data_IF_271884572733
#
_entry.id   IF_271884572733
#
_cell.length_a   1.000
_cell.length_b   1.000
_cell.length_c   1.000
_cell.angle_alpha   90.00
_cell.angle_beta   90.00
_cell.angle_gamma   90.00
#
_symmetry.space_group_name_H-M   'P 1'
#
loop_
_entity.id
_entity.type
_entity.pdbx_description
1 polymer ?
#
# COMPACT_ATOMS: atom_id res chain seq x y z
N UNK A 1 35.42 -25.58 12.77
CA UNK A 1 35.48 -24.24 11.92
C UNK A 1 36.45 -23.82 13.65
N UNK A 2 37.66 -22.68 12.52
CA UNK A 2 38.43 -22.03 13.73
C UNK A 2 37.63 -20.90 13.06
N UNK A 3 37.06 -20.11 14.47
CA UNK A 3 37.27 -18.46 14.52
C UNK A 3 38.36 -17.81 14.53
N UNK A 4 38.79 -16.79 13.55
CA UNK A 4 39.32 -15.54 14.18
C UNK A 4 39.37 -14.94 15.14
N UNK A 5 39.97 -14.71 16.47
CA UNK A 5 40.02 -14.06 17.31
C UNK A 5 41.00 -12.59 17.43
N UNK A 6 40.55 -11.35 16.78
CA UNK A 6 41.72 -10.72 16.98
C UNK A 6 41.82 -9.80 18.90
N UNK A 7 42.37 -9.06 18.94
CA UNK A 7 42.51 -8.40 20.00
C UNK A 7 42.20 -7.79 20.66
N UNK A 8 41.79 -7.51 21.82
CA UNK A 8 40.67 -6.73 22.28
C UNK A 8 40.47 -4.77 21.95
N UNK A 9 41.94 -4.51 21.84
CA UNK A 9 41.86 -3.26 20.85
C UNK A 9 41.52 -3.39 19.17
N UNK A 10 41.25 -4.26 18.63
CA UNK A 10 41.01 -4.61 17.52
C UNK A 10 39.09 -4.88 17.50
N UNK A 11 39.04 -5.63 18.07
CA UNK A 11 37.40 -6.03 18.90
C UNK A 11 36.68 -4.56 18.96
N UNK A 12 37.13 -3.90 20.02
CA UNK A 12 36.57 -2.29 20.23
C UNK A 12 36.84 -1.38 18.90
N UNK A 13 37.89 -1.40 17.92
CA UNK A 13 37.77 -0.85 17.07
C UNK A 13 36.59 -0.96 16.13
N UNK A 14 36.25 -2.67 15.40
CA UNK A 14 35.28 -3.23 14.80
C UNK A 14 33.90 -2.94 15.17
N UNK A 15 33.96 -2.68 16.66
CA UNK A 15 32.58 -2.83 17.18
C UNK A 15 31.91 -1.05 17.15
N UNK A 16 33.16 -0.51 17.19
CA UNK A 16 32.86 0.88 16.81
C UNK A 16 31.89 1.37 15.93
N UNK A 17 33.00 1.26 15.18
CA UNK A 17 32.62 1.16 13.15
C UNK A 17 31.76 0.56 12.68
N UNK A 18 31.27 -0.91 13.12
CA UNK A 18 29.73 -1.02 12.51
C UNK A 18 28.34 -0.10 13.52
N UNK A 19 28.53 0.03 14.74
CA UNK A 19 27.83 0.68 15.38
C UNK A 19 27.77 2.21 14.54
N UNK A 20 28.44 2.76 14.12
CA UNK A 20 28.66 4.10 13.75
C UNK A 20 27.83 3.76 12.33
N UNK A 21 28.17 2.69 11.58
CA UNK A 21 27.59 2.57 10.32
C UNK A 21 25.84 2.05 10.45
N UNK A 22 25.40 1.80 11.75
CA UNK A 22 24.02 1.24 12.23
C UNK A 22 23.34 2.36 12.83
N UNK A 23 24.41 3.46 13.11
CA UNK A 23 23.28 4.54 13.17
C UNK A 23 23.48 6.01 12.15
N UNK A 24 24.31 5.56 10.98
CA UNK A 24 23.98 6.50 9.62
C UNK A 24 23.14 5.64 9.20
N UNK A 25 23.14 4.60 9.30
CA UNK A 25 21.77 3.83 8.45
C UNK A 25 20.64 4.34 8.90
N UNK A 26 20.22 4.38 10.32
CA UNK A 26 19.11 4.59 11.39
C UNK A 26 18.73 5.69 11.17
N UNK A 27 19.63 7.01 11.00
CA UNK A 27 19.06 8.62 10.32
C UNK A 27 19.08 8.62 9.17
N UNK A 28 19.31 7.79 8.37
CA UNK A 28 18.64 7.70 6.84
C UNK A 28 17.26 6.87 6.37
N UNK A 29 16.82 5.98 6.99
CA UNK A 29 15.80 5.47 7.33
C UNK A 29 14.62 6.39 8.15
N UNK A 30 15.16 7.39 8.87
CA UNK A 30 14.18 8.32 9.78
C UNK A 30 14.17 9.28 8.82
N UNK A 31 15.03 9.84 8.18
CA UNK A 31 14.94 10.69 7.22
C UNK A 31 13.58 10.34 6.33
N UNK A 32 14.22 9.04 5.42
CA UNK A 32 13.22 8.65 4.79
C UNK A 32 11.84 8.60 5.31
N UNK A 33 11.68 8.21 6.45
CA UNK A 33 9.99 7.95 6.79
C UNK A 33 9.61 9.58 6.95
N UNK A 34 10.27 10.27 7.53
CA UNK A 34 9.46 11.98 7.95
C UNK A 34 9.19 12.03 7.07
N UNK A 35 10.13 12.12 5.73
CA UNK A 35 9.58 12.44 4.26
C UNK A 35 8.02 11.19 3.54
N UNK A 36 8.05 10.40 3.97
CA UNK A 36 6.66 9.74 3.69
C UNK A 36 5.70 10.02 4.39
N UNK A 37 5.90 10.23 5.98
CA UNK A 37 4.86 11.01 7.23
C UNK A 37 3.99 12.47 6.50
N UNK A 38 5.03 13.30 5.79
CA UNK A 38 4.64 14.14 5.54
C UNK A 38 3.42 14.21 4.23
N UNK A 39 3.44 13.27 3.36
CA UNK A 39 2.31 13.22 1.81
C UNK A 39 1.02 13.06 2.58
N UNK A 40 0.57 13.09 3.74
CA UNK A 40 -0.69 13.12 4.28
C UNK A 40 -0.55 14.18 4.91
N UNK A 41 -0.14 14.97 5.17
CA UNK A 41 -0.73 16.96 5.58
C UNK A 41 -0.25 17.18 4.35
N UNK A 42 0.98 16.64 3.00
CA UNK A 42 0.56 17.57 1.94
C UNK A 42 -0.80 17.70 0.72
N UNK A 43 -1.30 16.17 0.97
CA UNK A 43 -2.36 15.87 0.38
C UNK A 43 -3.59 16.92 1.22
N UNK A 44 -3.62 16.50 2.22
CA UNK A 44 -4.36 17.15 3.20
C UNK A 44 -4.59 18.82 3.18
N UNK A 45 -3.30 19.46 3.16
CA UNK A 45 -3.54 20.48 2.49
C UNK A 45 -3.69 21.33 1.56
N UNK A 46 -3.31 20.33 0.37
CA UNK A 46 -3.70 20.73 -1.02
C UNK A 46 -4.92 20.72 -1.38
N UNK A 47 -5.79 19.68 -0.90
CA UNK A 47 -7.18 19.47 -0.94
C UNK A 47 -7.95 20.39 -0.44
N UNK A 48 -7.70 20.74 0.75
CA UNK A 48 -7.86 22.05 1.68
C UNK A 48 -8.80 21.48 2.40
N UNK A 49 -8.43 19.85 3.19
CA UNK A 49 -9.85 19.01 3.93
C UNK A 49 -8.80 19.07 5.66
N UNK A 50 -9.38 19.56 6.35
CA UNK A 50 -8.83 19.05 7.92
C UNK A 50 -9.88 18.26 8.59
N UNK A 51 -9.03 16.44 8.37
CA UNK A 51 -9.81 15.58 9.57
C UNK A 51 -9.61 16.06 10.51
N UNK A 52 -10.97 15.82 11.27
CA UNK A 52 -10.84 15.55 13.05
C UNK A 52 -9.58 14.70 13.20
N UNK A 53 -9.54 14.63 15.13
CA UNK A 53 -8.79 14.04 15.39
C UNK A 53 -9.57 12.60 15.88
N UNK A 54 -8.94 11.59 15.72
CA UNK A 54 -9.70 10.20 16.66
C UNK A 54 -9.67 10.10 18.05
N UNK A 55 -10.21 10.72 18.55
CA UNK A 55 -10.42 10.33 20.34
C UNK A 55 -11.06 8.87 20.21
N UNK A 56 -10.14 7.75 21.49
CA UNK A 56 -10.87 6.73 21.85
C UNK A 56 -10.93 6.62 23.37
N UNK A 57 -11.62 7.23 23.86
CA UNK A 57 -12.25 8.07 25.01
C UNK A 57 -13.75 7.38 25.24
N UNK A 58 -13.89 7.09 26.53
CA UNK A 58 -15.03 6.70 26.91
C UNK A 58 -16.51 7.52 26.28
N UNK A 59 -16.47 8.76 26.07
CA UNK A 59 -17.46 9.72 25.47
C UNK A 59 -17.47 9.71 24.68
N UNK A 60 -16.67 9.60 23.60
CA UNK A 60 -16.71 9.31 22.18
C UNK A 60 -16.90 8.04 21.46
N UNK A 61 -17.03 6.88 22.66
CA UNK A 61 -17.23 5.44 22.25
C UNK A 61 -18.81 5.34 22.24
N UNK A 62 -20.31 6.26 23.37
CA UNK A 62 -20.91 6.38 23.77
C UNK A 62 -21.69 7.55 22.40
N UNK A 63 -22.38 7.15 21.69
CA UNK A 63 -23.38 7.81 20.49
C UNK A 63 -24.57 7.37 19.96
N UNK A 64 -25.54 8.27 19.47
CA UNK A 64 -26.80 7.93 18.73
C UNK A 64 -26.69 8.15 17.84
N UNK A 65 -27.71 7.27 17.08
CA UNK A 65 -27.72 7.20 15.62
C UNK A 65 -29.34 7.36 15.50
N UNK A 66 -29.37 8.08 14.77
CA UNK A 66 -30.94 8.69 14.37
C UNK A 66 -31.12 7.35 12.93
N UNK A 67 -32.24 6.55 13.16
CA UNK A 67 -32.98 5.41 12.09
C UNK A 67 -32.93 5.44 10.86
N UNK A 68 -33.15 6.95 10.24
CA UNK A 68 -32.71 7.23 9.03
C UNK A 68 -31.71 7.38 8.57
N UNK A 69 -30.40 7.24 9.52
CA UNK A 69 -29.04 7.52 9.17
C UNK A 69 -28.32 5.84 8.92
N UNK A 70 -29.27 4.62 9.82
CA UNK A 70 -29.11 3.79 10.03
C UNK A 70 -29.52 3.04 7.96
N UNK A 71 -28.23 2.70 7.37
CA UNK A 71 -27.85 2.30 6.38
C UNK A 71 -28.05 0.48 6.07
N UNK A 72 -27.70 -0.59 5.31
CA UNK A 72 -27.91 -1.46 5.22
C UNK A 72 -26.40 -2.27 6.56
N UNK A 73 -26.05 -1.24 7.54
CA UNK A 73 -25.20 -2.24 8.62
C UNK A 73 -25.77 -1.55 9.55
N UNK A 74 -25.73 -2.21 11.06
CA UNK A 74 -26.05 -1.94 12.22
C UNK A 74 -24.83 -2.38 12.82
N UNK A 75 -23.73 -2.17 12.67
CA UNK A 75 -22.43 -1.78 13.74
C UNK A 75 -21.94 -0.99 14.09
N UNK A 76 -22.00 -0.78 15.23
CA UNK A 76 -21.20 0.12 16.58
C UNK A 76 -19.81 0.75 15.54
N UNK A 77 -19.30 0.21 15.14
CA UNK A 77 -18.16 0.58 15.02
C UNK A 77 -18.27 1.42 13.50
N UNK A 78 -19.03 1.38 12.86
CA UNK A 78 -19.65 1.56 11.01
C UNK A 78 -20.08 3.00 11.60
N UNK A 79 -20.90 3.09 12.68
CA UNK A 79 -21.38 4.20 13.13
C UNK A 79 -20.73 5.07 13.73
N UNK A 80 -19.24 5.52 14.32
CA UNK A 80 -18.71 6.02 14.71
C UNK A 80 -19.04 7.33 14.87
N UNK A 81 -19.37 8.68 15.28
CA UNK A 81 -18.99 10.01 15.25
C UNK A 81 -18.06 10.52 14.22
N UNK A 82 -16.84 9.99 14.86
CA UNK A 82 -15.36 10.25 13.71
C UNK A 82 -15.73 10.15 12.84
N UNK A 83 -16.01 8.83 12.26
CA UNK A 83 -16.24 8.87 10.37
C UNK A 83 -17.22 9.40 10.04
N UNK A 84 -18.06 9.85 10.70
CA UNK A 84 -19.10 10.98 10.41
C UNK A 84 -18.52 12.04 9.95
N UNK A 85 -18.07 12.78 10.95
CA UNK A 85 -16.94 14.43 10.77
C UNK A 85 -16.07 14.30 9.86
N UNK A 86 -15.66 13.05 9.92
CA UNK A 86 -14.42 13.08 8.73
C UNK A 86 -15.42 12.95 7.23
N UNK A 87 -16.13 12.26 7.05
CA UNK A 87 -16.80 12.53 5.73
C UNK A 87 -17.24 14.11 5.77
N UNK A 88 -17.79 14.66 6.72
CA UNK A 88 -18.39 15.62 6.34
C UNK A 88 -17.09 17.03 5.99
N UNK A 89 -16.28 16.61 6.62
CA UNK A 89 -14.53 17.38 6.28
C UNK A 89 -13.86 17.13 4.93
N UNK A 90 -14.39 15.75 4.65
CA UNK A 90 -13.87 15.20 3.02
C UNK A 90 -14.90 16.30 2.23
N UNK A 91 -16.23 16.45 2.36
CA UNK A 91 -16.86 17.51 2.11
C UNK A 91 -16.48 18.83 1.63
N UNK A 92 -15.27 19.53 1.29
CA UNK A 92 -15.41 20.59 1.70
C UNK A 92 -15.74 21.67 0.45
N UNK A 93 -15.97 22.57 0.11
CA UNK A 93 -16.20 23.30 -1.11
C UNK A 93 -15.28 23.43 -1.72
N UNK A 94 -14.00 23.09 -1.65
CA UNK A 94 -12.56 23.43 -2.85
C UNK A 94 -13.17 22.75 -3.88
N UNK A 95 -13.34 21.52 -3.86
CA UNK A 95 -13.40 20.12 -4.85
C UNK A 95 -14.49 19.53 -5.00
N UNK A 96 -15.11 18.78 -6.26
CA UNK A 96 -16.50 18.02 -6.17
C UNK A 96 -15.93 16.58 -5.50
N UNK A 97 -17.02 15.57 -5.22
CA UNK A 97 -16.60 14.78 -4.67
C UNK A 97 -17.50 13.47 -5.57
N UNK A 98 -16.67 12.65 -5.78
CA UNK A 98 -17.26 11.35 -6.41
C UNK A 98 -17.15 10.34 -5.65
N UNK A 99 -17.76 8.72 -5.76
CA UNK A 99 -17.83 7.43 -5.24
C UNK A 99 -16.52 7.04 -6.15
N UNK A 100 -15.89 6.15 -5.79
CA UNK A 100 -15.29 5.29 -6.31
C UNK A 100 -15.91 4.96 -7.76
N UNK A 101 -16.98 4.16 -7.44
CA UNK A 101 -17.53 3.16 -8.35
C UNK A 101 -18.15 4.04 -9.32
N UNK A 102 -18.52 5.50 -9.48
CA UNK A 102 -18.89 6.19 -10.33
C UNK A 102 -17.84 6.85 -11.36
N UNK A 103 -16.85 7.18 -10.14
CA UNK A 103 -15.34 6.97 -11.28
C UNK A 103 -14.51 5.87 -12.09
N UNK A 104 -15.15 4.71 -11.50
CA UNK A 104 -14.70 3.39 -12.31
C UNK A 104 -16.13 2.99 -13.57
N UNK A 105 -14.89 2.45 -14.65
CA UNK A 105 -15.58 1.61 -15.34
C UNK A 105 -15.49 -0.10 -15.05
N UNK A 106 -14.80 -0.34 -14.32
CA UNK A 106 -14.61 -1.84 -13.85
C UNK A 106 -14.05 -1.57 -12.05
N UNK A 107 -14.98 -2.29 -11.30
CA UNK A 107 -14.75 -3.29 -10.15
C UNK A 107 -15.04 -4.28 -10.17
N UNK A 108 -13.64 -4.93 -10.10
CA UNK A 108 -14.29 -6.48 -9.87
C UNK A 108 -13.30 -7.05 -8.86
N UNK A 109 -13.36 -8.37 -8.65
CA UNK A 109 -12.50 -9.33 -7.88
C UNK A 109 -11.91 -10.19 -8.55
N UNK A 110 -10.84 -11.05 -8.22
CA UNK A 110 -10.56 -12.30 -8.61
C UNK A 110 -10.96 -14.10 -7.94
N UNK A 111 -10.55 -15.06 -8.87
CA UNK A 111 -10.74 -16.32 -7.91
C UNK A 111 -9.42 -16.69 -7.97
N UNK A 112 -9.52 -17.68 -6.45
CA UNK A 112 -8.28 -18.23 -6.70
C UNK A 112 -8.71 -19.76 -6.93
N UNK A 113 -7.91 -20.31 -8.15
CA UNK A 113 -8.06 -21.59 -8.46
C UNK A 113 -7.22 -23.07 -7.34
N UNK A 114 -7.61 -23.82 -6.97
CA UNK A 114 -7.08 -25.03 -5.45
C UNK A 114 -5.67 -24.85 -5.84
N UNK A 115 -5.51 -24.43 -4.87
CA UNK A 115 -3.75 -24.63 -4.85
C UNK A 115 -2.81 -25.96 -5.48
N UNK A 116 -1.93 -25.92 -5.44
CA UNK A 116 -1.56 -27.23 -6.60
C UNK A 116 -2.43 -27.73 -7.32
N UNK A 117 -3.63 -27.25 -7.63
CA UNK A 117 -3.96 -28.20 -9.08
C UNK A 117 -3.70 -27.61 -10.40
N UNK A 118 -3.87 -28.33 -11.43
CA UNK A 118 -3.25 -28.23 -12.66
C UNK A 118 -3.35 -26.86 -13.41
N UNK A 119 -4.25 -25.87 -12.73
CA UNK A 119 -4.02 -24.50 -13.26
C UNK A 119 -3.06 -23.80 -13.19
N UNK A 120 -1.87 -23.92 -12.17
CA UNK A 120 -0.74 -23.89 -12.18
C UNK A 120 -0.04 -23.85 -13.25
N UNK A 121 1.28 -22.93 -13.78
CA UNK A 121 2.84 -24.10 -13.45
C UNK A 121 3.47 -22.92 -13.37
N UNK A 122 4.99 -23.85 -13.70
CA UNK A 122 6.01 -23.19 -13.34
C UNK A 122 6.76 -22.21 -14.02
N UNK A 123 6.39 -22.60 -15.67
CA UNK A 123 6.76 -21.60 -16.83
C UNK A 123 6.86 -20.46 -16.33
N UNK A 124 7.86 -19.45 -16.05
CA UNK A 124 7.41 -17.88 -16.43
C UNK A 124 7.18 -16.90 -17.33
N UNK A 125 7.79 -17.95 -18.52
CA UNK A 125 7.95 -16.99 -19.45
C UNK A 125 6.50 -17.02 -19.82
N UNK A 126 6.16 -18.00 -19.98
CA UNK A 126 4.58 -18.04 -21.24
C UNK A 126 3.61 -18.17 -20.13
N UNK A 127 3.36 -18.60 -18.74
CA UNK A 127 2.56 -17.89 -17.29
C UNK A 127 1.78 -17.22 -17.58
N UNK A 128 0.63 -16.85 -17.03
CA UNK A 128 0.10 -15.24 -16.61
C UNK A 128 0.40 -15.25 -14.93
N UNK A 129 1.23 -14.29 -14.53
CA UNK A 129 1.37 -13.61 -13.65
C UNK A 129 -0.18 -13.35 -13.11
N UNK A 130 -0.52 -14.44 -11.29
CA UNK A 130 -1.30 -14.20 -10.45
C UNK A 130 -0.80 -13.75 -9.48
N UNK A 131 -1.57 -12.37 -8.91
CA UNK A 131 -1.15 -11.37 -8.01
C UNK A 131 -2.05 -11.74 -6.84
N UNK A 132 -1.55 -12.38 -5.81
CA UNK A 132 -2.21 -12.25 -4.24
C UNK A 132 -2.10 -11.06 -3.68
N UNK A 133 -2.97 -10.88 -3.12
CA UNK A 133 -2.76 -9.55 -1.91
C UNK A 133 -1.96 -9.35 -1.17
N UNK A 134 -1.25 -10.50 -0.83
CA UNK A 134 0.07 -10.33 -0.44
C UNK A 134 1.28 -9.97 -1.22
N UNK A 135 1.17 -9.52 -2.52
CA UNK A 135 2.47 -9.32 -3.42
C UNK A 135 1.70 -7.89 -3.65
N UNK A 136 1.04 -7.19 -2.73
CA UNK A 136 0.76 -5.65 -2.88
C UNK A 136 1.65 -5.20 -1.56
N UNK A 137 2.97 -4.75 -1.84
CA UNK A 137 3.79 -4.06 -0.52
C UNK A 137 3.25 -2.55 0.80
N UNK A 138 3.51 -2.28 1.19
CA UNK A 138 3.23 -0.81 2.18
C UNK A 138 3.15 0.16 1.29
N UNK A 139 4.08 -0.10 0.67
CA UNK A 139 4.58 1.12 -0.38
C UNK A 139 3.98 1.36 -1.20
N UNK A 140 3.01 0.40 -1.61
CA UNK A 140 1.83 0.21 -2.69
C UNK A 140 2.81 -0.25 -4.50
N UNK A 141 3.71 -0.36 -4.14
CA UNK A 141 4.36 -1.58 -5.04
C UNK A 141 4.16 -3.21 -5.25
N UNK A 142 4.22 -3.72 -6.58
CA UNK A 142 3.76 -4.82 -6.39
C UNK A 142 5.70 -5.67 -6.70
N UNK A 143 5.39 -6.59 -5.11
CA UNK A 143 6.36 -7.88 -5.40
C UNK A 143 6.27 -8.43 -6.15
N UNK A 144 7.27 -8.57 -7.32
CA UNK A 144 7.19 -9.74 -8.23
C UNK A 144 7.92 -11.34 -8.28
N UNK A 145 8.61 -11.08 -7.16
CA UNK A 145 9.32 -12.29 -6.74
C UNK A 145 9.30 -13.43 -6.36
N UNK A 146 8.06 -13.61 -5.99
CA UNK A 146 7.45 -14.46 -5.89
C UNK A 146 6.17 -14.63 -5.88
N UNK A 147 5.88 -14.55 -7.14
CA UNK A 147 4.33 -14.52 -8.00
C UNK A 147 4.32 -16.10 -8.48
N UNK A 148 3.05 -16.30 -7.90
CA UNK A 148 2.75 -18.06 -9.02
C UNK A 148 2.12 -17.33 -10.54
N UNK A 149 2.14 -18.38 -11.40
CA UNK A 149 2.00 -18.09 -12.32
C UNK A 149 0.42 -19.34 -12.69
N UNK A 150 -0.30 -18.63 -13.34
CA UNK A 150 -1.10 -19.43 -14.30
C UNK A 150 -0.94 -20.06 -15.49
N UNK A 151 -1.63 -20.80 -16.14
CA UNK A 151 -1.39 -21.21 -17.55
C UNK A 151 -2.45 -20.22 -18.19
N UNK A 152 -2.22 -20.16 -19.68
CA UNK A 152 -2.91 -19.26 -20.67
C UNK A 152 -4.49 -19.95 -20.61
N UNK A 153 -4.44 -21.05 -20.63
CA UNK A 153 -6.35 -21.24 -21.20
C UNK A 153 -7.26 -21.13 -19.66
N UNK A 154 -6.30 -21.10 -18.43
CA UNK A 154 -7.43 -20.38 -17.24
C UNK A 154 -7.80 -19.34 -17.54
N UNK A 155 -6.65 -18.34 -17.81
CA UNK A 155 -6.79 -16.63 -17.63
C UNK A 155 -7.59 -16.51 -18.87
N UNK A 156 -7.92 -17.19 -19.71
CA UNK A 156 -8.74 -16.73 -21.26
C UNK A 156 -10.02 -17.19 -20.45
N UNK A 157 -10.37 -18.31 -20.13
CA UNK A 157 -11.49 -19.23 -19.50
C UNK A 157 -11.94 -18.80 -17.68
N UNK A 158 -11.63 -19.53 -16.69
CA UNK A 158 -11.96 -19.34 -15.97
C UNK A 158 -11.69 -17.72 -14.99
N UNK A 159 -10.67 -17.12 -15.33
CA UNK A 159 -10.26 -16.40 -14.31
C UNK A 159 -10.37 -14.65 -15.42
N UNK A 160 -11.30 -15.15 -17.01
CA UNK A 160 -11.44 -14.06 -17.53
C UNK A 160 -11.87 -12.76 -16.96
N UNK A 161 -12.72 -12.74 -15.97
CA UNK A 161 -13.58 -11.44 -15.31
C UNK A 161 -12.35 -10.65 -14.10
N UNK A 162 -11.38 -11.70 -14.35
CA UNK A 162 -10.37 -10.74 -13.23
C UNK A 162 -8.84 -10.68 -13.99
N UNK A 163 -9.07 -10.49 -15.36
CA UNK A 163 -7.81 -9.87 -15.77
C UNK A 163 -7.54 -8.55 -15.68
N UNK A 164 -5.79 -8.60 -15.37
CA UNK A 164 -5.84 -7.17 -15.11
C UNK A 164 -5.00 -6.37 -16.12
N UNK A 165 -5.66 -5.08 -16.50
CA UNK A 165 -4.68 -4.20 -17.40
C UNK A 165 -3.60 -3.19 -16.91
N UNK A 166 -3.06 -2.66 -17.66
CA UNK A 166 -1.81 -1.68 -17.49
C UNK A 166 -2.59 -0.32 -16.73
N UNK A 167 -2.22 0.81 -15.41
CA UNK A 167 -3.27 1.46 -15.10
C UNK A 167 -3.75 0.95 -13.88
N UNK A 168 -4.63 -0.20 -13.85
CA UNK A 168 -5.36 -1.00 -12.71
C UNK A 168 -5.01 -0.80 -11.64
N UNK A 169 -6.34 0.20 -10.59
CA UNK A 169 -5.88 -0.20 -9.39
C UNK A 169 -6.24 -1.44 -8.55
N UNK A 170 -5.34 -1.88 -7.53
CA UNK A 170 -5.35 -2.74 -7.08
C UNK A 170 -5.69 -2.47 -5.35
N UNK A 171 -6.86 -2.94 -4.77
CA UNK A 171 -6.85 -2.80 -3.26
C UNK A 171 -7.15 -4.13 -2.69
N UNK A 172 -6.06 -4.13 -1.68
CA UNK A 172 -6.55 -5.40 -0.71
C UNK A 172 -7.68 -5.20 -0.32
N UNK A 173 -8.42 -6.35 -0.11
CA UNK A 173 -10.12 -6.37 0.43
C UNK A 173 -10.23 -7.65 1.43
N UNK A 174 -9.55 -8.57 1.97
CA UNK A 174 -9.62 -9.35 3.10
C UNK A 174 -8.14 -10.18 3.76
N UNK A 175 -8.15 -9.87 4.98
CA UNK A 175 -7.25 -10.22 6.12
C UNK A 175 -6.48 -8.56 6.61
N UNK A 176 -5.04 -9.35 6.76
CA UNK A 176 -4.31 -8.78 7.54
C UNK A 176 -3.72 -7.75 6.59
N UNK A 177 -3.83 -7.76 5.29
CA UNK A 177 -3.60 -6.75 4.52
C UNK A 177 -5.03 -6.20 3.93
N UNK A 178 -5.81 -6.06 4.46
CA UNK A 178 -6.78 -4.67 3.53
C UNK A 178 -6.32 -3.24 4.34
N UNK A 179 -6.60 -2.81 2.74
CA UNK A 179 -6.02 -0.86 3.38
C UNK A 179 -4.60 -0.77 2.28
N UNK A 180 -3.91 -2.14 1.83
CA UNK A 180 -2.81 -2.24 0.88
C UNK A 180 -3.25 -1.41 -0.74
N UNK A 181 -2.36 -0.59 -1.01
CA UNK A 181 -3.23 -0.17 -2.27
C UNK A 181 -1.86 -0.27 -3.74
N UNK A 182 -1.99 -0.79 -4.54
CA UNK A 182 -1.18 -0.82 -5.78
C UNK A 182 -1.73 -0.46 -7.07
N UNK A 183 -0.93 -0.16 -7.96
CA UNK A 183 -0.68 0.21 -9.22
C UNK A 183 -0.27 -1.23 -10.41
N UNK A 184 -1.18 -1.83 -11.36
CA UNK A 184 -0.39 -2.49 -12.13
C UNK A 184 0.78 -1.91 -13.61
N UNK A 185 1.85 -1.75 -13.03
CA UNK A 185 1.97 -1.16 -14.05
C UNK A 185 2.96 -1.77 -15.68
N UNK A 186 2.95 -3.06 -15.61
CA UNK A 186 3.21 -3.82 -16.40
C UNK A 186 2.36 -3.85 -18.00
N UNK A 187 2.81 -3.88 -19.12
CA UNK A 187 1.88 -4.59 -20.35
C UNK A 187 1.70 -5.92 -19.99
N UNK A 188 2.24 -6.98 -19.53
CA UNK A 188 1.61 -8.12 -19.66
C UNK A 188 0.86 -8.18 -18.84
N UNK A 189 -0.19 -9.22 -19.52
CA UNK A 189 -1.61 -9.81 -18.49
C UNK A 189 -1.20 -10.32 -17.41
N UNK A 190 -2.08 -10.13 -16.51
CA UNK A 190 -2.20 -10.94 -15.36
C UNK A 190 -3.41 -11.35 -14.71
N UNK A 191 -3.52 -11.74 -13.83
CA UNK A 191 -4.84 -12.17 -12.87
C UNK A 191 -4.64 -11.59 -11.20
N UNK A 192 -5.67 -11.62 -10.70
CA UNK A 192 -5.70 -11.27 -9.36
C UNK A 192 -6.86 -12.69 -8.59
N UNK A 193 -6.14 -12.43 -7.39
CA UNK A 193 -7.24 -13.87 -6.24
C UNK A 193 -7.96 -12.77 -5.83
N UNK A 194 -8.93 -13.65 -5.09
CA UNK A 194 -9.97 -12.81 -4.65
C UNK A 194 -10.19 -11.85 -3.52
N UNK A 195 -9.08 -11.72 -2.98
CA UNK A 195 -8.60 -10.75 -2.04
C UNK A 195 -8.00 -9.49 -2.42
N UNK A 196 -8.33 -9.04 -3.50
CA UNK A 196 -7.77 -7.73 -4.13
C UNK A 196 -9.58 -7.81 -5.15
N UNK A 197 -9.99 -6.35 -4.59
CA UNK A 197 -10.63 -5.77 -5.73
C UNK A 197 -9.85 -4.22 -6.74
N UNK A 198 -9.97 -5.40 -8.01
CA UNK A 198 -9.41 -4.31 -9.37
C UNK A 198 -10.23 -3.28 -9.35
N UNK A 199 -9.84 -2.27 -9.68
CA UNK A 199 -10.12 -0.92 -10.06
C UNK A 199 -9.96 -0.24 -10.99
N UNK A 200 -10.65 -0.06 -12.36
CA UNK A 200 -10.26 0.68 -13.17
C UNK A 200 -11.10 1.56 -13.89
N UNK A 201 -10.08 3.07 -13.85
CA UNK A 201 -10.90 4.10 -14.16
C UNK A 201 -11.47 4.95 -15.00
N UNK A 202 -12.35 5.19 -15.37
CA UNK A 202 -12.88 5.89 -16.61
C UNK A 202 -11.65 6.74 -17.19
N UNK A 203 -11.56 7.65 -18.21
CA UNK A 203 -11.17 8.53 -18.91
C UNK A 203 -10.79 9.83 -18.33
N UNK A 204 -10.08 10.85 -18.24
CA UNK A 204 -9.79 12.00 -17.71
C UNK A 204 -9.99 12.10 -16.10
N UNK A 205 -9.29 10.55 -15.57
CA UNK A 205 -8.67 10.65 -14.04
C UNK A 205 -7.63 10.40 -13.74
N UNK A 206 -6.42 11.06 -12.90
CA UNK A 206 -5.05 10.43 -13.06
C UNK A 206 -5.55 9.48 -11.95
N UNK A 207 -5.11 8.27 -11.97
CA UNK A 207 -4.44 6.71 -11.71
C UNK A 207 -4.04 6.97 -10.38
N UNK A 208 -2.72 7.70 -10.66
CA UNK A 208 -1.69 7.48 -10.14
C UNK A 208 -2.43 8.68 -8.36
N UNK A 209 -3.27 9.65 -8.83
CA UNK A 209 -3.59 10.89 -7.87
C UNK A 209 -4.40 9.95 -6.66
N UNK A 210 -5.67 8.92 -7.67
CA UNK A 210 -6.68 7.96 -7.00
C UNK A 210 -6.12 7.07 -5.81
N UNK A 211 -4.43 6.04 -6.20
CA UNK A 211 -4.11 5.28 -5.94
C UNK A 211 -3.46 6.21 -4.40
N UNK A 212 -3.22 7.46 -4.42
CA UNK A 212 -2.32 8.21 -3.66
C UNK A 212 -3.14 8.35 -2.55
N UNK A 213 -4.49 9.33 -3.20
CA UNK A 213 -5.60 9.42 -1.86
C UNK A 213 -6.17 8.34 -1.47
N UNK A 214 -6.17 7.06 -1.99
CA UNK A 214 -6.65 5.64 -1.32
C UNK A 214 -5.83 5.16 -0.32
N UNK A 215 -4.55 5.63 -0.87
CA UNK A 215 -3.23 4.90 0.47
C UNK A 215 -3.41 6.05 1.22
N UNK A 216 -3.78 7.77 1.77
CA UNK A 216 -3.42 8.74 2.49
C UNK A 216 -4.61 8.07 3.54
N UNK A 217 -4.28 8.77 4.74
CA UNK A 217 -5.62 9.21 5.64
C UNK A 217 -6.81 9.29 5.36
N UNK A 218 -7.28 9.94 4.46
CA UNK A 218 -8.63 10.21 3.65
C UNK A 218 -8.97 8.53 3.33
N UNK A 219 -8.14 8.56 2.33
CA UNK A 219 -8.80 6.56 2.04
C UNK A 219 -9.04 5.89 2.91
N UNK A 220 -7.45 5.50 4.04
CA UNK A 220 -7.56 4.41 4.91
C UNK A 220 -8.84 4.81 6.09
N UNK A 221 -9.19 6.09 5.85
CA UNK A 221 -10.07 6.27 7.17
C UNK A 221 -11.35 5.67 6.32
N UNK A 222 -11.72 5.65 5.36
CA UNK A 222 -12.71 5.06 4.59
C UNK A 222 -12.82 3.61 4.34
N UNK A 223 -11.25 2.56 4.19
CA UNK A 223 -11.30 1.45 4.16
C UNK A 223 -11.57 1.27 5.77
N UNK A 224 -11.13 1.92 6.70
CA UNK A 224 -11.41 1.40 8.32
C UNK A 224 -12.56 1.22 8.99
N UNK A 225 -13.08 2.69 8.37
CA UNK A 225 -14.46 2.33 8.49
C UNK A 225 -15.20 0.98 7.93
N UNK A 226 -15.19 0.38 6.51
CA UNK A 226 -16.01 -0.12 6.36
C UNK A 226 -15.50 -1.61 6.74
N UNK A 227 -14.24 -2.03 7.77
CA UNK A 227 -13.86 -3.14 8.20
C UNK A 227 -15.07 -3.65 9.33
N UNK A 228 -14.97 -4.74 9.27
CA UNK A 228 -15.81 -5.45 10.21
C UNK A 228 -14.71 -5.75 11.11
N UNK A 229 -14.93 -5.92 12.30
CA UNK A 229 -14.55 -5.77 13.47
C UNK A 229 -14.62 -7.76 14.09
N UNK A 230 -13.79 -8.63 13.26
CA UNK A 230 -14.13 -9.80 13.15
C UNK A 230 -12.45 -10.50 12.60
N UNK A 231 -12.45 -11.80 13.00
CA UNK A 231 -11.53 -12.24 13.06
C UNK A 231 -10.58 -12.42 11.27
N UNK A 232 -11.69 -12.68 10.66
CA UNK A 232 -11.37 -12.45 9.06
C UNK A 232 -12.30 -11.38 8.75
N UNK A 233 -11.39 -10.17 8.86
CA UNK A 233 -12.10 -9.24 8.31
C UNK A 233 -12.22 -9.33 6.81
N UNK A 234 -12.88 -8.63 5.83
CA UNK A 234 -13.02 -8.41 4.53
C UNK A 234 -14.21 -7.16 4.32
N UNK A 235 -13.76 -6.37 3.23
CA UNK A 235 -14.91 -5.62 2.32
C UNK A 235 -15.53 -6.19 1.25
N UNK A 236 -16.18 -5.84 0.76
CA UNK A 236 -17.15 -6.23 -0.30
C UNK A 236 -17.02 -5.47 -1.55
N UNK A 237 -17.06 -5.23 -2.91
CA UNK A 237 -16.94 -4.24 -3.93
C UNK A 237 -18.53 -3.41 -3.30
N UNK A 238 -19.42 -3.42 -3.71
CA UNK A 238 -19.70 -2.16 -3.58
C UNK A 238 -19.53 -1.41 -2.18
N UNK A 239 -19.38 -2.00 -1.29
CA UNK A 239 -18.35 -1.15 -0.52
C UNK A 239 -17.23 -0.38 -0.72
N UNK A 240 -16.14 -1.44 -1.28
CA UNK A 240 -15.19 -0.37 -2.29
C UNK A 240 -15.12 0.71 -3.10
N UNK A 241 -17.19 0.82 -4.02
CA UNK A 241 -17.64 1.89 -4.59
C UNK A 241 -18.18 2.40 -3.84
N UNK A 242 -18.01 2.58 -2.67
CA UNK A 242 -18.66 3.65 -1.92
C UNK A 242 -17.57 4.76 -1.72
N UNK A 243 -16.58 4.57 -1.46
CA UNK A 243 -15.36 5.02 -1.47
C UNK A 243 -15.16 6.56 -2.03
N UNK A 244 -15.36 7.61 -1.29
CA UNK A 244 -15.54 8.60 -1.54
C UNK A 244 -13.87 9.27 -2.09
N UNK A 245 -13.83 9.83 -3.48
CA UNK A 245 -13.03 10.30 -3.98
C UNK A 245 -13.01 12.13 -4.19
N UNK A 246 -12.16 12.96 -3.89
CA UNK A 246 -11.93 14.25 -3.99
C UNK A 246 -10.98 14.66 -5.62
N UNK A 247 -12.01 15.04 -6.43
CA UNK A 247 -11.73 15.31 -7.21
C UNK A 247 -11.30 16.51 -7.49
N UNK A 248 -10.08 16.97 -7.77
CA UNK A 248 -9.09 18.39 -8.21
C UNK A 248 -9.08 18.48 -9.82
N UNK A 249 -9.10 19.64 -10.63
CA UNK A 249 -9.09 19.54 -11.77
C UNK A 249 -7.46 18.58 -12.20
N UNK A 250 -7.99 17.76 -13.60
CA UNK A 250 -6.88 16.83 -14.02
C UNK A 250 -5.15 17.43 -14.11
N UNK A 251 -5.38 18.94 -14.11
CA UNK A 251 -3.67 19.36 -13.87
C UNK A 251 -3.35 19.09 -12.30
N UNK A 252 -4.30 19.38 -11.35
CA UNK A 252 -4.30 19.50 -10.13
C UNK A 252 -4.11 17.99 -9.45
N UNK A 253 -4.65 17.24 -10.07
CA UNK A 253 -4.18 15.36 -9.88
C UNK A 253 -3.28 15.51 -10.29
N UNK A 254 -2.49 15.37 -11.31
CA UNK A 254 -0.81 15.20 -12.16
C UNK A 254 0.36 16.21 -10.90
N UNK A 255 -0.08 17.46 -10.95
CA UNK A 255 0.69 18.13 -9.94
C UNK A 255 1.56 16.64 -8.56
N UNK A 256 -0.11 17.24 -7.73
CA UNK A 256 0.39 16.35 -6.28
C UNK A 256 0.50 14.99 -6.99
N UNK A 257 -0.11 14.18 -7.74
CA UNK A 257 0.59 12.56 -8.31
C UNK A 257 2.47 12.33 -8.51
N UNK A 258 2.83 13.86 -9.28
CA UNK A 258 3.81 14.00 -9.58
C UNK A 258 4.94 14.45 -7.78
N UNK A 259 4.11 15.38 -7.38
CA UNK A 259 4.96 15.32 -6.49
C UNK A 259 4.97 14.73 -5.24
N UNK A 260 4.03 13.77 -4.87
CA UNK A 260 4.21 12.29 -4.01
C UNK A 260 5.14 11.44 -4.88
N UNK A 261 5.24 11.43 -6.04
CA UNK A 261 6.27 10.36 -6.52
C UNK A 261 7.56 10.74 -6.45
N UNK A 262 7.65 12.09 -6.23
CA UNK A 262 9.57 12.79 -5.97
C UNK A 262 9.30 12.22 -4.85
N UNK A 263 8.67 13.00 -3.61
CA UNK A 263 8.69 12.37 -2.39
C UNK A 263 9.30 10.77 -1.89
N UNK A 264 8.46 9.74 -2.57
CA UNK A 264 8.78 8.72 -2.32
C UNK A 264 10.18 7.76 -3.17
N UNK A 265 10.78 8.79 -4.12
CA UNK A 265 11.63 8.41 -4.77
C UNK A 265 12.88 8.79 -4.02
N UNK A 266 12.92 10.19 -3.44
CA UNK A 266 13.56 10.74 -2.27
C UNK A 266 13.88 10.06 -1.15
N UNK A 267 12.89 9.18 -0.73
CA UNK A 267 12.43 8.18 0.50
C UNK A 267 13.35 7.08 0.08
N UNK A 268 12.84 6.48 -1.25
CA UNK A 268 13.74 5.24 -1.37
C UNK A 268 14.73 5.25 -1.67
N UNK A 269 15.79 6.43 -2.24
CA UNK A 269 17.07 6.48 -2.36
C UNK A 269 17.58 7.01 -1.17
N UNK A 270 17.37 7.89 0.18
CA UNK A 270 17.61 7.56 1.44
C UNK A 270 17.84 6.11 1.85
N UNK A 271 17.14 5.12 1.86
CA UNK A 271 16.71 4.33 2.26
C UNK A 271 18.01 2.93 1.30
N UNK A 272 18.30 3.18 0.04
CA UNK A 272 19.00 2.74 -0.42
C UNK A 272 20.36 3.03 -0.23
N UNK A 273 20.76 4.49 0.28
CA UNK A 273 21.84 4.73 1.02
C UNK A 273 22.24 4.29 2.20
N UNK A 274 21.32 4.35 3.35
CA UNK A 274 21.65 3.67 4.51
C UNK A 274 21.63 1.94 4.04
N UNK A 275 21.42 1.79 3.09
CA UNK A 275 21.86 -0.39 2.93
C UNK A 275 23.03 -0.21 2.30
N UNK A 276 23.53 0.78 1.64
CA UNK A 276 24.73 0.66 1.32
C UNK A 276 25.81 0.90 2.35
N UNK A 277 25.34 2.15 3.35
CA UNK A 277 26.55 2.14 4.21
C UNK A 277 26.58 0.79 5.17
N UNK A 278 25.22 0.39 5.47
CA UNK A 278 25.60 -0.80 6.24
C UNK A 278 26.24 -1.93 5.32
N UNK A 279 26.08 -2.17 4.41
CA UNK A 279 26.65 -3.44 3.76
C UNK A 279 28.35 -3.12 3.40
N UNK A 280 28.72 -1.64 3.25
CA UNK A 280 29.91 -1.28 2.69
C UNK A 280 30.82 -1.85 4.14
N UNK A 281 29.90 -1.50 5.53
CA UNK A 281 30.67 -1.88 6.74
C UNK A 281 30.93 -2.94 7.10
N UNK A 282 29.93 -3.59 6.94
CA UNK A 282 29.72 -5.66 7.15
C UNK A 282 30.86 -6.01 6.01
N UNK A 283 31.38 -5.87 4.53
CA UNK A 283 32.31 -6.36 4.23
C UNK A 283 33.71 -6.00 4.96
N UNK A 284 33.96 -4.11 5.19
CA UNK A 284 34.97 -4.19 5.92
C UNK A 284 35.09 -4.31 7.16
N UNK A 285 34.68 -4.77 8.11
CA UNK A 285 34.44 -5.86 9.30
C UNK A 285 34.80 -6.90 9.06
N UNK A 286 34.44 -7.68 7.66
CA UNK A 286 34.88 -8.89 7.72
C UNK A 286 36.38 -8.91 7.10
N UNK A 287 36.69 -8.08 5.78
CA UNK A 287 38.60 -7.95 6.24
C UNK A 287 39.32 -7.46 7.23
N UNK A 288 39.12 -6.69 8.38
CA UNK A 288 39.09 -6.25 9.83
C UNK A 288 39.52 -7.83 10.54
N UNK A 289 38.69 -8.93 10.26
CA UNK A 289 38.74 -10.20 10.80
C UNK A 289 39.39 -10.99 10.23
N UNK A 290 39.43 -11.30 8.72
CA UNK A 290 39.81 -12.30 7.79
C UNK A 290 41.59 -12.30 7.64
N UNK A 291 41.22 -11.01 7.71
CA UNK A 291 42.60 -10.35 6.39
C UNK A 291 42.41 -10.57 4.95
N UNK A 292 42.66 -9.39 4.62
CA UNK A 292 42.51 -9.48 2.74
C UNK A 292 43.06 -10.30 2.41
N UNK A 293 43.83 -11.63 2.41
CA UNK A 293 44.27 -12.69 1.52
C UNK A 293 43.02 -13.58 1.73
N UNK A 294 42.40 -13.93 2.28
CA UNK A 294 41.52 -14.90 2.42
C UNK A 294 39.76 -14.65 1.86
N UNK A 295 39.61 -13.27 1.16
CA UNK A 295 38.65 -13.10 0.66
C UNK A 295 38.34 -12.96 -1.16
#
# INVERSE_FOLDING_TARGET
>A
MEIPLPNLDEQREIVKYINDAYRKKQAKDKEAQQLLDNIDDYLLKELGIKLPEYHSDLNNRIFYVQHKELTNRIDPYYSQQYFKNSFEAICSDKYSIDSLGKLSALITSGITPKSGGSAYTEDKINGIPFIRSGNINVSGDLDYNELLYLKPEIHNTIMRSSQVHTNDIMIAIVGATIGQVGIYLSDREANINQAIALVRLKQGIDVQYVKELIKSKIGQMSLNRLKRPVARANINLEEIATIQVVIPPLNKQHEIAKHIKEIRKQAKMLQEQGNAILENAKREVERMIIGDDNI
#
